data_IF_226847443624
#
_entry.id   IF_226847443624
#
_cell.length_a   1.000
_cell.length_b   1.000
_cell.length_c   1.000
_cell.angle_alpha   90.00
_cell.angle_beta   90.00
_cell.angle_gamma   90.00
#
_symmetry.space_group_name_H-M   'P 1'
#
loop_
_entity.id
_entity.type
_entity.pdbx_description
1 polymer ?
#
# COMPACT_ATOMS: atom_id res chain seq x y z
N UNK A 1 34.67 19.16 -23.07
CA UNK A 1 34.35 18.07 -22.81
C UNK A 1 33.73 17.71 -21.58
N UNK A 2 32.20 17.90 -21.45
CA UNK A 2 31.69 18.00 -20.37
C UNK A 2 31.30 16.26 -19.82
N UNK A 3 32.03 15.70 -19.22
CA UNK A 3 31.30 14.61 -18.75
C UNK A 3 29.65 14.34 -17.92
N UNK A 4 29.19 14.35 -18.83
CA UNK A 4 27.76 13.86 -18.24
C UNK A 4 27.60 12.46 -17.22
N UNK A 5 27.51 12.68 -15.92
CA UNK A 5 27.93 11.63 -15.06
C UNK A 5 25.98 11.12 -15.38
N UNK A 6 26.18 9.72 -15.52
CA UNK A 6 24.75 8.83 -15.55
C UNK A 6 24.04 9.14 -14.54
N UNK A 7 23.06 9.72 -14.42
CA UNK A 7 22.23 9.39 -13.68
C UNK A 7 21.08 8.20 -13.71
N UNK A 8 21.57 7.38 -12.56
CA UNK A 8 20.80 5.97 -12.64
C UNK A 8 19.76 6.02 -12.79
N UNK A 9 19.57 5.22 -13.84
CA UNK A 9 17.86 5.33 -14.09
C UNK A 9 17.08 4.42 -12.81
N UNK A 10 16.33 5.09 -11.59
CA UNK A 10 15.69 5.04 -10.57
C UNK A 10 14.87 4.12 -11.01
N UNK A 11 14.46 2.75 -11.28
CA UNK A 11 13.48 2.00 -11.67
C UNK A 11 12.25 2.06 -10.48
N UNK A 12 11.64 2.40 -10.60
CA UNK A 12 10.51 2.36 -10.08
C UNK A 12 9.68 1.61 -10.53
N UNK A 13 9.62 0.32 -9.30
CA UNK A 13 8.45 -0.80 -10.09
C UNK A 13 7.13 -0.82 -10.01
N UNK A 14 6.17 -0.52 -10.20
CA UNK A 14 4.60 -0.87 -9.91
C UNK A 14 4.45 -2.70 -9.91
N UNK A 15 4.43 -2.86 -8.39
CA UNK A 15 4.33 -4.52 -8.11
C UNK A 15 3.20 -4.57 -7.50
N UNK A 16 2.24 -5.51 -7.79
CA UNK A 16 0.98 -5.90 -7.53
C UNK A 16 1.17 -7.59 -6.49
N UNK A 17 1.23 -7.26 -5.58
CA UNK A 17 1.35 -8.38 -4.54
C UNK A 17 -0.54 -9.07 -4.53
N UNK A 18 -0.38 -10.53 -4.32
CA UNK A 18 -1.64 -10.99 -4.07
C UNK A 18 -1.57 -11.72 -2.61
N UNK A 19 -2.73 -11.77 -1.80
CA UNK A 19 -2.77 -12.58 -0.71
C UNK A 19 -4.09 -13.20 -0.82
N UNK A 20 -4.09 -14.06 -0.24
CA UNK A 20 -5.49 -14.91 -0.19
C UNK A 20 -5.75 -15.34 1.08
N UNK A 21 -7.25 -14.68 1.58
CA UNK A 21 -7.83 -14.88 2.97
C UNK A 21 -8.87 -15.46 3.00
N UNK A 22 -8.95 -16.65 3.56
CA UNK A 22 -10.48 -17.40 3.85
C UNK A 22 -10.86 -16.42 5.23
N UNK A 23 -12.31 -16.05 4.58
CA UNK A 23 -13.38 -15.54 5.62
C UNK A 23 -14.69 -16.50 5.29
N UNK A 24 -14.99 -17.00 6.82
CA UNK A 24 -16.32 -17.30 6.61
C UNK A 24 -16.93 -18.40 5.52
N UNK A 25 -15.91 -19.64 4.90
CA UNK A 25 -16.08 -20.18 3.44
C UNK A 25 -15.94 -19.46 2.41
N UNK A 26 -15.41 -18.12 2.09
CA UNK A 26 -15.19 -17.55 1.20
C UNK A 26 -13.90 -17.31 1.16
N UNK A 27 -13.22 -17.55 -0.06
CA UNK A 27 -11.69 -17.15 -0.57
C UNK A 27 -11.97 -15.67 -1.24
N UNK A 28 -11.26 -14.83 -0.11
CA UNK A 28 -11.00 -13.12 -0.81
C UNK A 28 -9.80 -13.08 -1.17
N UNK A 29 -9.69 -12.45 -2.58
CA UNK A 29 -8.13 -11.98 -3.41
C UNK A 29 -8.28 -10.35 -2.97
N UNK A 30 -7.06 -10.24 -2.07
CA UNK A 30 -6.30 -8.99 -1.86
C UNK A 30 -5.40 -8.75 -2.62
N UNK A 31 -5.43 -7.50 -3.52
CA UNK A 31 -4.26 -7.18 -3.79
C UNK A 31 -3.62 -5.77 -3.80
N UNK A 32 -2.48 -5.89 -2.84
CA UNK A 32 -1.67 -4.33 -2.70
C UNK A 32 -0.94 -3.86 -4.16
N UNK A 33 -1.12 -2.17 -4.68
CA UNK A 33 -0.73 -2.03 -5.44
C UNK A 33 -0.01 -0.73 -5.61
N UNK A 34 1.68 -0.65 -5.33
CA UNK A 34 2.15 0.48 -5.60
C UNK A 34 3.34 0.32 -6.39
N UNK A 35 4.34 1.38 -6.02
CA UNK A 35 6.10 1.55 -6.48
C UNK A 35 6.37 1.12 -5.04
N UNK A 36 7.70 0.51 -5.79
CA UNK A 36 9.12 0.09 -5.07
C UNK A 36 9.70 0.50 -5.77
N UNK A 37 10.44 1.53 -4.37
CA UNK A 37 11.91 1.94 -5.06
C UNK A 37 13.03 1.39 -3.75
N UNK A 38 13.73 0.88 -4.08
CA UNK A 38 15.13 0.14 -3.23
C UNK A 38 14.70 -1.01 -1.88
N UNK A 39 14.08 -1.66 -2.32
CA UNK A 39 12.76 -2.72 -1.63
C UNK A 39 12.14 -1.97 -1.00
N UNK A 40 11.46 -0.31 -0.89
CA UNK A 40 10.64 -0.01 0.04
C UNK A 40 9.30 0.43 -0.34
N UNK A 41 8.45 0.30 -0.28
CA UNK A 41 7.46 0.61 -0.24
C UNK A 41 7.50 2.64 -0.41
N UNK A 42 7.27 2.99 -1.56
CA UNK A 42 7.27 4.51 -1.61
C UNK A 42 5.20 4.95 -2.02
N UNK A 43 5.21 6.43 -1.75
CA UNK A 43 4.11 6.94 -2.73
C UNK A 43 2.98 6.65 -2.04
N UNK A 44 2.04 6.63 -3.00
CA UNK A 44 0.86 6.10 -2.90
C UNK A 44 0.30 4.25 -3.07
N UNK A 45 0.06 3.59 -2.11
CA UNK A 45 -0.60 2.36 -2.16
C UNK A 45 -2.21 2.47 -2.14
N UNK A 46 -2.62 1.24 -2.98
CA UNK A 46 -4.06 1.23 -2.78
C UNK A 46 -4.08 -0.40 -2.45
N UNK A 47 -5.37 -0.79 -1.64
CA UNK A 47 -5.88 -2.25 -1.67
C UNK A 47 -6.96 -2.09 -2.50
N UNK A 48 -7.09 -3.58 -2.93
CA UNK A 48 -7.95 -3.72 -4.34
C UNK A 48 -8.72 -5.02 -3.64
N UNK A 49 -10.11 -5.20 -3.94
CA UNK A 49 -10.03 -7.02 -3.46
C UNK A 49 -11.63 -6.67 -4.98
N UNK A 50 -11.96 -7.91 -5.50
CA UNK A 50 -13.08 -7.86 -6.41
C UNK A 50 -13.28 -6.48 -7.05
N UNK A 51 -11.80 -6.21 -7.50
CA UNK A 51 -11.53 -5.05 -8.70
C UNK A 51 -12.02 -3.90 -7.51
N UNK A 52 -12.46 -3.52 -6.77
CA UNK A 52 -13.16 -2.42 -6.27
C UNK A 52 -11.69 -1.71 -5.07
N UNK A 53 -11.79 -0.74 -5.26
CA UNK A 53 -10.77 -0.23 -4.13
C UNK A 53 -11.48 0.14 -2.58
N UNK A 54 -9.88 -1.27 -1.48
CA UNK A 54 -11.13 -0.93 -0.37
C UNK A 54 -10.26 -0.76 0.51
N UNK A 55 -8.81 0.12 0.30
CA UNK A 55 -8.15 0.80 1.20
C UNK A 55 -7.09 1.44 0.22
N UNK A 56 -6.81 2.65 1.02
CA UNK A 56 -5.02 3.18 0.33
C UNK A 56 -4.10 4.37 1.52
N UNK A 57 -2.94 4.23 1.11
CA UNK A 57 -2.59 4.76 1.99
C UNK A 57 -0.82 5.51 1.44
N UNK A 58 -0.09 6.31 1.91
CA UNK A 58 1.05 7.04 1.43
C UNK A 58 2.33 6.57 2.08
N UNK A 59 3.48 6.02 1.84
CA UNK A 59 4.47 5.78 2.30
C UNK A 59 5.82 6.72 1.82
N UNK A 60 6.65 6.97 2.98
CA UNK A 60 7.42 8.41 2.49
C UNK A 60 8.50 7.75 1.49
N UNK A 61 9.53 8.22 1.09
CA UNK A 61 10.57 7.91 1.02
C UNK A 61 11.21 6.57 1.55
N UNK A 62 11.23 6.83 2.84
CA UNK A 62 11.83 6.08 3.90
C UNK A 62 11.30 4.37 3.97
N UNK A 63 10.09 4.33 3.20
CA UNK A 63 8.66 3.08 3.62
C UNK A 63 8.15 3.15 4.90
N UNK A 64 7.68 4.38 5.52
CA UNK A 64 6.73 4.51 6.83
C UNK A 64 5.67 5.09 6.09
N UNK A 65 4.88 4.88 6.78
CA UNK A 65 2.91 4.86 6.80
C UNK A 65 3.64 6.71 6.68
N UNK A 66 3.10 7.55 5.94
CA UNK A 66 2.72 8.97 6.23
C UNK A 66 1.05 8.98 6.05
N UNK A 67 0.42 10.51 6.74
CA UNK A 67 -0.88 10.88 6.36
C UNK A 67 -2.18 9.97 6.51
N UNK A 68 -3.04 10.09 5.36
CA UNK A 68 -4.46 9.72 5.54
C UNK A 68 -4.28 8.00 5.23
N UNK A 69 -4.51 7.24 6.43
CA UNK A 69 -4.39 5.93 5.70
C UNK A 69 -6.13 5.00 5.79
N UNK A 70 -6.14 4.40 5.01
CA UNK A 70 -7.91 3.77 4.57
C UNK A 70 -7.33 2.02 5.23
N UNK A 71 -7.70 1.74 6.28
CA UNK A 71 -7.44 0.36 6.31
C UNK A 71 -8.22 -0.36 6.88
N UNK A 72 -8.00 -1.76 6.65
CA UNK A 72 -9.35 -2.36 6.56
C UNK A 72 -8.88 -3.08 7.85
N UNK A 73 -10.32 -3.05 8.98
CA UNK A 73 -9.86 -3.62 10.33
C UNK A 73 -10.29 -5.02 10.51
N UNK A 74 -9.52 -5.84 11.50
CA UNK A 74 -10.00 -6.74 11.88
C UNK A 74 -10.92 -7.49 11.94
N UNK A 75 -12.04 -6.82 11.75
CA UNK A 75 -13.70 -7.12 11.53
C UNK A 75 -14.03 -6.82 10.11
N UNK A 76 -13.19 -6.31 9.41
CA UNK A 76 -13.44 -6.25 7.76
C UNK A 76 -13.74 -7.86 7.11
N UNK A 77 -12.77 -8.64 8.05
CA UNK A 77 -12.52 -9.96 7.36
C UNK A 77 -13.96 -10.76 7.57
N UNK A 78 -14.57 -10.26 9.01
CA UNK A 78 -16.19 -11.39 8.88
C UNK A 78 -17.30 -10.84 7.92
N UNK A 79 -17.34 -9.21 8.30
CA UNK A 79 -18.44 -8.40 7.66
C UNK A 79 -17.94 -7.49 6.36
N UNK A 80 -17.01 -7.29 5.61
CA UNK A 80 -16.52 -6.68 4.43
C UNK A 80 -16.67 -5.23 4.42
N UNK A 81 -17.10 -4.97 5.80
CA UNK A 81 -17.83 -3.17 5.58
C UNK A 81 -16.91 -2.69 6.80
N UNK A 82 -15.93 -2.75 7.47
CA UNK A 82 -14.99 -1.58 8.37
C UNK A 82 -13.93 -1.22 8.03
N UNK A 83 -13.96 0.20 6.97
CA UNK A 83 -12.60 0.69 7.40
C UNK A 83 -12.85 1.90 7.90
N UNK A 84 -11.30 1.81 8.25
CA UNK A 84 -10.61 2.73 9.97
C UNK A 84 -9.83 3.38 8.98
N UNK A 85 -10.06 5.38 9.04
CA UNK A 85 -9.20 6.51 8.57
C UNK A 85 -8.08 6.45 9.72
N UNK A 86 -6.81 6.86 9.79
CA UNK A 86 -6.20 7.08 10.72
C UNK A 86 -5.34 7.72 10.16
N UNK A 87 -4.94 8.77 10.38
CA UNK A 87 -3.42 9.27 10.48
C UNK A 87 -2.00 9.17 10.48
N UNK A 88 -0.82 9.43 9.98
CA UNK A 88 0.27 8.39 10.43
C UNK A 88 0.62 10.04 10.20
N UNK A 89 1.64 10.38 11.40
CA UNK A 89 2.44 11.03 11.61
C UNK A 89 4.00 10.71 11.83
N UNK A 90 5.02 10.98 11.59
CA UNK A 90 6.21 10.54 11.45
C UNK A 90 6.76 10.09 13.24
N UNK A 91 5.67 10.22 14.18
CA UNK A 91 5.57 9.97 15.73
C UNK A 91 4.86 8.53 15.47
N UNK A 92 3.84 8.21 14.65
CA UNK A 92 2.67 7.05 15.20
C UNK A 92 1.25 7.66 14.47
N UNK A 93 0.69 6.78 14.63
CA UNK A 93 -0.85 6.50 14.50
C UNK A 93 -1.29 7.73 15.76
N UNK A 94 -1.94 8.93 15.33
CA UNK A 94 -2.98 10.08 16.20
C UNK A 94 -4.48 9.82 15.99
#
# INVERSE_FOLDING_TARGET
MVRSKGFGKIRSQTIRCKYQLNIVNRKVEIFDVGKYQNGFRIERWNFISENAKIGCGFYNKNGQKQGKWIELDKGFYNLKKVIYFGEYNMNGMK
#
